data_IF_809185399016
#
_entry.id   IF_809185399016
#
_cell.length_a   1.000
_cell.length_b   1.000
_cell.length_c   1.000
_cell.angle_alpha   90.00
_cell.angle_beta   90.00
_cell.angle_gamma   90.00
#
_symmetry.space_group_name_H-M   'P 1'
#
loop_
_entity.id
_entity.type
_entity.pdbx_description
1 polymer ?
#
# COMPACT_ATOMS: atom_id res chain seq x y z
N UNK A 1 -17.72 16.90 7.37
CA UNK A 1 -17.59 15.19 7.56
C UNK A 1 -16.85 15.16 8.97
N UNK A 2 -17.05 14.10 9.42
CA UNK A 2 -16.49 13.31 10.80
C UNK A 2 -15.92 12.30 10.60
N UNK A 3 -15.04 11.89 11.63
CA UNK A 3 -14.13 10.36 11.88
C UNK A 3 -15.52 9.66 12.75
N UNK A 4 -15.27 8.50 12.17
CA UNK A 4 -16.05 7.30 12.82
C UNK A 4 -15.13 5.95 13.05
N UNK A 5 -15.37 4.78 13.93
CA UNK A 5 -15.20 3.72 14.13
C UNK A 5 -15.93 2.81 14.15
N UNK A 6 -15.80 1.18 13.84
CA UNK A 6 -16.69 0.22 14.22
C UNK A 6 -18.12 0.14 13.51
N UNK A 7 -18.91 -0.89 13.38
CA UNK A 7 -19.82 -1.50 12.43
C UNK A 7 -20.92 -0.90 12.32
N UNK A 8 -21.43 0.34 13.47
CA UNK A 8 -22.32 1.33 13.05
C UNK A 8 -22.57 2.07 11.77
N UNK A 9 -21.07 2.86 11.70
CA UNK A 9 -20.77 3.73 10.73
C UNK A 9 -20.40 2.84 9.23
N UNK A 10 -19.53 1.62 9.61
CA UNK A 10 -18.84 0.71 8.47
C UNK A 10 -20.45 0.07 7.51
N UNK A 11 -21.62 -0.57 8.02
CA UNK A 11 -22.59 -0.70 7.96
C UNK A 11 -23.62 0.03 7.29
N UNK A 12 -23.95 1.63 7.61
CA UNK A 12 -24.62 2.43 7.35
C UNK A 12 -24.69 2.85 6.28
N UNK A 13 -25.74 3.20 5.60
CA UNK A 13 -25.81 3.63 3.81
C UNK A 13 -26.34 5.17 4.03
N UNK A 14 -25.66 6.24 3.78
CA UNK A 14 -25.97 7.69 4.06
C UNK A 14 -26.96 7.64 3.66
N UNK A 15 -28.22 8.74 3.50
CA UNK A 15 -29.07 9.88 2.50
C UNK A 15 -28.65 10.17 1.73
N UNK A 16 -28.97 10.55 0.45
CA UNK A 16 -29.11 11.19 -0.69
C UNK A 16 -28.09 12.65 -0.26
N UNK A 17 -27.30 13.32 -0.57
CA UNK A 17 -27.04 14.82 0.10
C UNK A 17 -27.89 15.75 -0.99
N UNK A 18 -28.23 16.49 0.05
CA UNK A 18 -29.18 17.54 -0.87
C UNK A 18 -28.50 18.47 -2.31
N UNK A 19 -29.31 18.52 -2.89
CA UNK A 19 -28.95 19.21 -4.16
C UNK A 19 -28.38 18.55 -5.26
N UNK A 20 -27.86 17.36 -4.84
CA UNK A 20 -26.91 16.69 -5.23
C UNK A 20 -27.04 16.52 -7.30
N UNK A 21 -28.58 16.44 -7.18
CA UNK A 21 -28.68 16.23 -8.98
C UNK A 21 -28.94 17.07 -9.57
N UNK A 22 -28.50 18.74 -9.10
CA UNK A 22 -28.04 19.66 -9.79
C UNK A 22 -26.47 19.74 -10.10
N UNK A 23 -25.35 19.06 -9.50
CA UNK A 23 -24.62 19.09 -9.07
C UNK A 23 -23.24 18.32 -10.36
N UNK A 24 -22.36 18.63 -10.42
CA UNK A 24 -21.18 17.68 -11.62
C UNK A 24 -20.24 17.62 -11.01
N UNK A 25 -19.57 16.71 -11.37
CA UNK A 25 -17.80 16.58 -11.27
C UNK A 25 -16.79 16.53 -12.04
N UNK A 26 -16.44 17.21 -12.26
CA UNK A 26 -15.03 17.20 -12.64
C UNK A 26 -13.24 16.46 -12.43
N UNK A 27 -12.86 15.56 -12.53
CA UNK A 27 -11.89 14.74 -11.75
C UNK A 27 -10.74 14.64 -12.46
N UNK A 28 -9.69 15.10 -12.40
CA UNK A 28 -8.41 15.45 -13.55
C UNK A 28 -7.74 14.21 -12.53
N UNK A 29 -7.06 13.46 -13.92
CA UNK A 29 -6.42 12.38 -13.67
C UNK A 29 -7.22 10.90 -13.76
N UNK A 30 -7.20 9.91 -13.92
CA UNK A 30 -7.55 8.63 -13.61
C UNK A 30 -7.11 7.24 -13.09
N UNK A 31 -6.10 7.63 -12.11
CA UNK A 31 -5.18 6.69 -10.91
C UNK A 31 -6.25 6.74 -9.78
N UNK A 32 -5.80 5.63 -9.46
CA UNK A 32 -6.77 5.51 -8.36
C UNK A 32 -7.67 5.91 -7.13
N UNK A 33 -7.01 7.06 -6.77
CA UNK A 33 -7.99 8.54 -5.93
C UNK A 33 -8.78 8.81 -6.86
N UNK A 34 -8.67 9.34 -7.85
CA UNK A 34 -9.74 9.81 -9.24
C UNK A 34 -11.30 8.78 -9.11
N UNK A 35 -10.81 7.18 -9.44
CA UNK A 35 -11.79 6.52 -10.04
C UNK A 35 -12.26 6.00 -8.44
N UNK A 36 -11.80 6.21 -7.55
CA UNK A 36 -12.32 6.34 -5.90
C UNK A 36 -13.37 6.97 -5.80
N UNK A 37 -13.03 8.22 -5.62
CA UNK A 37 -13.85 9.32 -6.13
C UNK A 37 -15.13 8.98 -6.76
N UNK A 38 -15.07 8.81 -8.22
CA UNK A 38 -16.22 8.57 -8.80
C UNK A 38 -16.80 7.77 -8.41
N UNK A 39 -16.31 6.47 -7.80
CA UNK A 39 -17.43 5.45 -6.68
C UNK A 39 -18.02 6.16 -5.75
N UNK A 40 -17.11 6.75 -4.72
CA UNK A 40 -18.05 7.25 -3.38
C UNK A 40 -18.73 8.42 -4.27
N UNK A 41 -19.19 9.34 -5.51
CA UNK A 41 -20.04 10.16 -5.97
C UNK A 41 -21.03 9.45 -6.23
N UNK A 42 -21.01 8.17 -6.86
CA UNK A 42 -22.34 7.31 -7.33
C UNK A 42 -22.53 6.51 -6.28
N UNK A 43 -21.96 6.20 -5.51
CA UNK A 43 -22.41 5.42 -4.05
C UNK A 43 -22.80 5.69 -3.23
N UNK A 44 -22.69 6.51 -2.46
CA UNK A 44 -22.84 7.61 -1.08
C UNK A 44 -23.36 8.47 -1.62
N UNK A 45 -22.58 9.43 -2.48
CA UNK A 45 -22.96 10.79 -3.14
C UNK A 45 -24.60 11.02 -4.27
N UNK A 46 -24.69 9.43 -4.54
CA UNK A 46 -26.13 9.25 -5.12
C UNK A 46 -25.69 10.59 -6.40
N UNK A 47 -24.92 10.86 -7.62
CA UNK A 47 -24.87 11.74 -8.05
C UNK A 47 -24.74 10.73 -9.51
N UNK A 48 -25.76 11.37 -10.61
CA UNK A 48 -25.80 10.29 -11.49
C UNK A 48 -24.70 9.94 -12.53
N UNK A 49 -24.52 9.03 -12.79
CA UNK A 49 -23.05 8.80 -13.38
C UNK A 49 -22.58 9.86 -14.58
N UNK A 50 -23.81 10.62 -15.83
CA UNK A 50 -23.89 11.06 -16.63
C UNK A 50 -23.08 12.70 -16.47
N UNK A 51 -23.05 13.16 -15.49
CA UNK A 51 -22.34 14.26 -14.61
C UNK A 51 -20.80 14.37 -14.08
N UNK A 52 -20.45 13.08 -14.18
CA UNK A 52 -19.41 12.90 -13.49
C UNK A 52 -18.40 12.42 -14.63
N UNK A 53 -17.12 13.53 -15.02
CA UNK A 53 -16.07 13.55 -16.06
C UNK A 53 -14.30 13.24 -15.65
N UNK A 54 -14.18 12.29 -15.85
CA UNK A 54 -12.87 11.94 -15.71
C UNK A 54 -11.81 12.21 -16.44
N UNK A 55 -11.00 13.23 -16.50
CA UNK A 55 -10.56 13.42 -17.64
C UNK A 55 -8.42 12.92 -17.35
N UNK A 56 -8.56 11.89 -18.43
CA UNK A 56 -7.14 11.63 -18.52
C UNK A 56 -6.42 11.79 -19.49
N UNK A 57 -5.26 12.06 -19.57
CA UNK A 57 -4.32 12.47 -20.49
C UNK A 57 -3.87 10.59 -20.81
N UNK A 58 -3.83 9.70 -20.39
CA UNK A 58 -2.96 8.79 -20.98
C UNK A 58 -3.91 8.04 -21.96
N UNK A 59 -4.05 6.76 -22.40
CA UNK A 59 -4.63 5.78 -23.50
C UNK A 59 -5.88 5.16 -22.66
N UNK A 60 -5.00 5.09 -21.57
CA UNK A 60 -5.61 4.35 -20.68
C UNK A 60 -5.86 4.62 -18.96
N UNK A 61 -6.72 3.75 -18.13
CA UNK A 61 -6.76 4.74 -16.65
C UNK A 61 -6.35 3.25 -15.84
N UNK A 62 -5.86 4.15 -14.73
CA UNK A 62 -5.18 3.48 -13.61
C UNK A 62 -4.21 4.23 -13.00
N UNK A 63 -3.69 4.93 -13.32
CA UNK A 63 -2.19 5.66 -13.59
C UNK A 63 -1.40 4.95 -12.52
N UNK A 64 -0.73 4.76 -11.54
CA UNK A 64 -0.03 3.81 -11.22
C UNK A 64 -0.22 2.86 -10.50
N UNK A 65 -1.09 2.45 -10.93
CA UNK A 65 -2.16 0.98 -10.80
C UNK A 65 -1.78 0.01 -11.89
N UNK A 66 -1.10 0.30 -12.80
CA UNK A 66 -1.01 -0.57 -14.24
C UNK A 66 -0.52 -2.27 -13.80
N UNK A 67 -0.63 -2.65 -14.86
CA UNK A 67 0.05 -3.98 -15.03
C UNK A 67 -0.34 -4.38 -16.49
N UNK A 68 0.47 -3.83 -17.55
CA UNK A 68 0.18 -4.29 -19.03
C UNK A 68 1.25 -5.20 -20.05
N UNK A 69 0.13 -5.99 -20.77
CA UNK A 69 0.82 -6.70 -21.80
C UNK A 69 1.60 -5.72 -23.05
N UNK A 70 2.76 -5.48 -23.03
CA UNK A 70 2.85 -5.20 -24.09
C UNK A 70 3.51 -6.23 -25.65
N UNK A 71 2.92 -6.06 -26.41
CA UNK A 71 3.06 -7.26 -27.71
C UNK A 71 4.76 -7.11 -28.32
N UNK A 72 5.16 -6.12 -28.00
CA UNK A 72 6.60 -5.95 -28.63
C UNK A 72 7.23 -6.30 -27.55
N UNK A 73 7.54 -5.65 -26.48
CA UNK A 73 8.40 -5.82 -25.07
C UNK A 73 8.21 -7.04 -24.33
N UNK A 74 7.00 -7.14 -23.95
CA UNK A 74 6.73 -7.94 -22.76
C UNK A 74 5.76 -7.83 -21.82
N UNK A 75 5.57 -8.52 -20.28
CA UNK A 75 5.02 -7.93 -19.02
C UNK A 75 5.56 -6.99 -18.68
N UNK A 76 4.89 -5.60 -18.13
CA UNK A 76 5.46 -4.47 -17.56
C UNK A 76 4.59 -4.04 -16.61
N UNK A 77 5.04 -4.50 -15.05
CA UNK A 77 4.42 -4.13 -13.91
C UNK A 77 5.54 -2.58 -13.27
N UNK A 78 4.97 -1.21 -13.09
CA UNK A 78 5.72 -0.68 -12.23
C UNK A 78 5.80 -0.74 -10.81
N UNK A 79 4.89 -1.47 -9.95
CA UNK A 79 5.52 -1.93 -8.98
C UNK A 79 4.39 -2.67 -8.23
N UNK A 80 4.89 -3.38 -7.17
CA UNK A 80 3.89 -4.45 -6.47
C UNK A 80 3.31 -3.41 -5.74
N UNK A 81 2.24 -3.72 -5.24
CA UNK A 81 1.21 -3.18 -4.26
C UNK A 81 0.98 -4.22 -3.29
N UNK A 82 1.14 -3.84 -1.96
CA UNK A 82 1.22 -4.64 -0.43
C UNK A 82 -0.24 -4.15 -0.36
N UNK A 83 -1.13 -4.92 0.27
CA UNK A 83 -2.48 -4.19 1.46
C UNK A 83 -2.50 -4.97 2.24
N UNK A 84 -3.00 -4.25 3.81
CA UNK A 84 -3.18 -5.09 4.93
C UNK A 84 -4.44 -5.01 5.49
N UNK A 85 -4.79 -5.65 6.15
CA UNK A 85 -6.43 -5.59 6.99
C UNK A 85 -7.03 -4.18 7.06
N UNK A 86 -6.18 -3.35 7.79
CA UNK A 86 -6.39 -2.15 8.35
C UNK A 86 -6.46 -0.54 7.09
N UNK A 87 -6.67 -0.95 5.73
CA UNK A 87 -6.72 0.01 4.43
C UNK A 87 -8.09 -0.12 4.78
N UNK A 88 -8.57 0.95 6.06
CA UNK A 88 -10.44 1.11 6.64
C UNK A 88 -10.71 1.65 5.46
N UNK A 89 -10.96 2.00 4.57
CA UNK A 89 -11.57 3.15 3.41
C UNK A 89 -11.08 2.52 2.16
N UNK A 90 -9.83 1.95 1.96
CA UNK A 90 -9.74 1.27 0.60
C UNK A 90 -10.81 -0.39 1.17
N UNK A 91 -11.03 -1.05 2.11
CA UNK A 91 -11.92 -2.23 2.06
C UNK A 91 -13.83 -1.88 2.25
N UNK A 92 -13.78 -0.57 3.00
CA UNK A 92 -14.96 0.54 2.60
C UNK A 92 -15.29 0.07 1.14
N UNK A 93 -14.31 0.86 0.34
CA UNK A 93 -14.70 0.68 -1.24
C UNK A 93 -15.14 -0.40 -2.10
N UNK A 94 -13.87 -1.32 -1.75
CA UNK A 94 -13.51 -2.56 -2.13
C UNK A 94 -14.68 -3.11 -2.18
N UNK A 95 -15.62 -3.52 -0.79
CA UNK A 95 -16.82 -4.48 -0.54
C UNK A 95 -18.14 -4.37 -1.76
N UNK A 96 -18.01 -3.00 -2.13
CA UNK A 96 -18.72 -2.43 -3.17
C UNK A 96 -18.66 -2.76 -4.12
N UNK A 97 -17.79 -2.97 -4.49
CA UNK A 97 -16.93 -3.32 -6.16
C UNK A 97 -17.18 -4.91 -6.23
N UNK A 98 -17.91 -5.04 -7.26
CA UNK A 98 -18.20 -6.52 -7.62
C UNK A 98 -16.97 -7.29 -8.62
N UNK A 99 -16.66 -8.34 -8.45
CA UNK A 99 -15.56 -8.96 -8.84
C UNK A 99 -15.92 -9.55 -10.12
N UNK A 100 -14.46 -9.14 -11.17
CA UNK A 100 -14.55 -9.75 -12.98
C UNK A 100 -15.06 -11.17 -12.67
N UNK A 101 -14.38 -12.28 -11.57
CA UNK A 101 -14.23 -13.77 -11.96
C UNK A 101 -16.01 -14.14 -12.03
N UNK A 102 -16.74 -13.42 -10.42
CA UNK A 102 -17.74 -13.77 -10.30
C UNK A 102 -18.53 -12.56 -9.65
N UNK A 103 -19.66 -12.17 -10.38
CA UNK A 103 -20.54 -10.80 -9.92
C UNK A 103 -20.96 -10.49 -8.57
N UNK A 104 -21.56 -12.10 -8.08
CA UNK A 104 -21.92 -11.98 -6.72
C UNK A 104 -21.09 -12.05 -5.74
N UNK A 105 -19.61 -11.92 -5.91
CA UNK A 105 -18.74 -11.52 -4.67
C UNK A 105 -18.24 -9.74 -5.30
N UNK A 106 -17.86 -9.69 -4.02
CA UNK A 106 -16.76 -8.12 -3.88
C UNK A 106 -15.42 -8.28 -4.35
N UNK A 107 -14.47 -7.37 -4.87
CA UNK A 107 -13.04 -7.46 -4.75
C UNK A 107 -12.75 -7.79 -3.15
N UNK A 108 -13.15 -7.19 -2.23
CA UNK A 108 -12.87 -7.38 -0.77
C UNK A 108 -13.12 -8.85 -0.35
N UNK A 109 -13.84 -9.70 -1.09
CA UNK A 109 -14.32 -11.24 -0.27
C UNK A 109 -12.98 -12.04 -1.30
N UNK A 110 -13.06 -11.72 -2.85
CA UNK A 110 -11.30 -12.22 -3.57
C UNK A 110 -10.10 -12.20 -2.75
N UNK A 111 -10.02 -11.08 -2.12
CA UNK A 111 -8.45 -10.19 -1.58
C UNK A 111 -8.66 -11.28 -0.28
N UNK A 112 -9.96 -11.21 1.02
CA UNK A 112 -9.98 -11.94 1.66
C UNK A 112 -9.56 -13.77 1.87
N UNK A 113 -10.06 -14.29 0.87
CA UNK A 113 -9.83 -15.73 0.40
C UNK A 113 -8.60 -15.83 0.31
N UNK A 114 -8.44 -15.09 -0.78
CA UNK A 114 -6.27 -14.93 -1.15
C UNK A 114 -5.74 -15.26 0.12
N UNK A 115 -5.65 -14.12 0.87
CA UNK A 115 -4.95 -13.80 2.06
C UNK A 115 -4.60 -14.59 2.85
N UNK A 116 -6.23 -15.85 3.26
CA UNK A 116 -6.35 -17.20 4.10
C UNK A 116 -5.69 -18.05 3.22
N UNK A 117 -4.79 -18.33 2.45
CA UNK A 117 -4.70 -19.53 1.68
C UNK A 117 -3.43 -19.81 2.27
N UNK A 118 -3.22 -21.24 2.54
CA UNK A 118 -2.21 -22.05 3.35
C UNK A 118 -1.10 -21.74 2.61
N UNK A 119 -0.09 -20.88 3.17
CA UNK A 119 1.42 -20.93 2.60
C UNK A 119 2.16 -22.17 1.99
N UNK A 120 1.31 -23.30 2.44
CA UNK A 120 2.02 -24.56 2.17
C UNK A 120 1.00 -24.91 1.02
N UNK A 121 0.21 -24.95 0.40
CA UNK A 121 -0.64 -25.38 -0.89
C UNK A 121 0.68 -25.21 -2.02
N UNK A 122 1.56 -24.31 -2.17
CA UNK A 122 2.43 -24.39 -3.23
C UNK A 122 1.57 -23.59 -4.18
N UNK A 123 0.85 -22.78 -3.88
CA UNK A 123 0.20 -21.59 -4.80
C UNK A 123 0.88 -20.07 -4.52
N UNK A 124 2.05 -20.38 -3.67
CA UNK A 124 2.57 -19.07 -3.34
C UNK A 124 3.80 -19.19 -3.54
N UNK A 125 4.58 -18.28 -4.43
CA UNK A 125 5.88 -18.09 -4.88
C UNK A 125 7.15 -17.59 -3.77
N UNK A 126 7.36 -16.23 -3.56
CA UNK A 126 7.49 -15.24 -2.42
C UNK A 126 6.15 -14.48 -1.58
N UNK A 127 6.58 -14.45 -0.48
CA UNK A 127 5.47 -13.52 0.25
C UNK A 127 5.50 -12.02 0.61
N UNK A 128 6.53 -11.37 -0.50
CA UNK A 128 6.89 -10.10 -0.40
C UNK A 128 8.24 -10.04 -1.04
N UNK A 129 9.05 -8.47 -1.44
CA UNK A 129 9.96 -8.26 -1.32
C UNK A 129 10.93 -8.83 -0.52
N UNK A 130 11.76 -9.79 -1.35
CA UNK A 130 13.61 -9.91 -1.00
C UNK A 130 14.20 -8.83 -1.59
N UNK A 131 15.16 -8.34 -0.29
CA UNK A 131 16.36 -7.66 -0.61
C UNK A 131 17.35 -8.27 -0.46
N UNK A 132 18.59 -7.95 -1.69
CA UNK A 132 20.04 -8.22 -1.61
C UNK A 132 21.17 -7.44 -0.59
N UNK A 133 21.01 -7.87 0.58
CA UNK A 133 20.96 -6.68 1.13
C UNK A 133 22.70 -6.30 0.70
N UNK A 134 23.66 -6.89 0.32
CA UNK A 134 25.42 -6.88 0.00
C UNK A 134 25.18 -6.63 -1.01
N UNK A 135 24.07 -6.09 -1.96
CA UNK A 135 24.40 -5.96 -3.26
C UNK A 135 24.87 -4.16 -3.34
N UNK A 136 25.45 -3.74 -4.37
CA UNK A 136 25.91 -2.80 -4.42
C UNK A 136 24.62 -1.58 -4.37
N UNK A 137 24.20 -2.10 -5.40
CA UNK A 137 22.32 -1.51 -5.52
C UNK A 137 21.55 -1.15 -4.66
N UNK A 138 21.35 -2.56 -3.42
CA UNK A 138 20.51 -2.44 -2.84
C UNK A 138 19.61 -3.24 -3.31
N UNK A 139 19.47 -3.82 -4.36
CA UNK A 139 18.90 -4.52 -5.35
C UNK A 139 18.03 -5.76 -4.30
N UNK A 140 16.51 -5.64 -4.66
CA UNK A 140 15.41 -6.01 -4.50
C UNK A 140 14.50 -6.90 -5.56
N UNK A 141 14.11 -7.65 -5.69
CA UNK A 141 12.91 -8.32 -5.99
C UNK A 141 11.78 -8.67 -5.24
N UNK A 142 10.51 -8.94 -6.28
CA UNK A 142 9.34 -9.72 -5.65
C UNK A 142 8.96 -10.69 -6.94
N UNK A 143 8.58 -11.72 -6.24
CA UNK A 143 7.94 -12.41 -7.15
C UNK A 143 6.68 -13.23 -6.60
N UNK A 144 5.36 -12.31 -7.36
CA UNK A 144 4.18 -12.91 -6.68
C UNK A 144 3.33 -13.88 -7.24
N UNK A 145 2.16 -14.33 -7.03
CA UNK A 145 1.60 -15.13 -7.04
C UNK A 145 1.29 -15.46 -9.19
N UNK A 146 1.50 -16.90 -9.82
CA UNK A 146 1.55 -16.40 -10.75
C UNK A 146 0.28 -17.69 -11.26
N UNK A 147 -0.40 -17.29 -12.63
CA UNK A 147 0.22 -16.13 -13.35
C UNK A 147 -0.37 -14.76 -12.46
N UNK A 148 0.73 -14.05 -13.00
CA UNK A 148 0.08 -12.56 -12.43
C UNK A 148 -0.88 -11.51 -13.68
N UNK A 149 -0.81 -11.97 -14.56
CA UNK A 149 -1.37 -11.43 -16.07
C UNK A 149 -2.13 -12.55 -16.40
N UNK A 150 -3.40 -12.51 -16.60
CA UNK A 150 -4.73 -13.40 -17.20
C UNK A 150 -3.98 -14.03 -18.51
N UNK A 151 -3.72 -13.69 -19.21
CA UNK A 151 -2.69 -13.94 -20.64
C UNK A 151 -1.67 -14.13 -20.14
N UNK A 152 -1.24 -14.48 -19.13
CA UNK A 152 0.41 -15.25 -19.24
C UNK A 152 0.42 -16.62 -19.36
N UNK A 153 1.34 -17.54 -20.43
CA UNK A 153 1.92 -18.94 -20.26
C UNK A 153 1.67 -19.50 -18.97
N UNK A 154 1.61 -20.65 -19.06
CA UNK A 154 1.75 -21.30 -17.91
C UNK A 154 3.09 -21.41 -17.24
N UNK A 155 4.19 -21.55 -18.65
CA UNK A 155 5.55 -21.65 -18.07
C UNK A 155 6.32 -20.55 -18.59
N UNK A 156 5.69 -19.19 -18.06
CA UNK A 156 6.73 -18.21 -17.94
C UNK A 156 6.26 -17.32 -16.78
N UNK A 157 7.21 -16.91 -16.13
CA UNK A 157 7.21 -15.99 -14.52
C UNK A 157 7.93 -15.06 -14.62
N UNK A 158 6.96 -13.99 -14.13
CA UNK A 158 6.87 -12.67 -13.96
C UNK A 158 7.62 -11.96 -12.99
N UNK A 159 8.87 -11.39 -12.71
CA UNK A 159 9.63 -11.00 -11.82
C UNK A 159 9.96 -9.70 -11.43
N UNK A 160 9.40 -9.12 -10.28
CA UNK A 160 9.60 -7.65 -10.61
C UNK A 160 10.94 -7.36 -9.72
N UNK A 161 11.52 -6.45 -10.41
CA UNK A 161 13.28 -6.31 -9.97
C UNK A 161 13.10 -4.42 -9.08
N UNK A 162 13.85 -3.77 -8.18
CA UNK A 162 14.09 -2.70 -8.42
C UNK A 162 15.54 -2.17 -7.54
N UNK A 163 16.29 -1.25 -7.81
CA UNK A 163 17.18 -0.60 -7.33
C UNK A 163 16.99 0.10 -6.16
N UNK A 164 16.93 0.63 -4.96
CA UNK A 164 17.36 1.35 -4.17
C UNK A 164 18.31 2.56 -4.48
N UNK A 165 19.27 1.99 -4.69
CA UNK A 165 20.70 3.41 -4.94
C UNK A 165 21.18 2.96 -6.21
N UNK A 166 20.71 4.32 -7.04
CA UNK A 166 20.86 4.29 -8.59
C UNK A 166 22.12 5.07 -8.89
N UNK A 167 22.70 5.07 -7.89
CA UNK A 167 24.36 6.13 -8.40
C UNK A 167 25.75 5.29 -8.07
N UNK A 168 25.61 4.16 -7.73
CA UNK A 168 26.55 3.24 -7.62
C UNK A 168 26.49 2.22 -8.82
N UNK A 169 27.82 1.63 -9.19
CA UNK A 169 27.95 0.36 -10.06
C UNK A 169 27.91 -0.72 -9.66
N UNK A 170 27.00 -1.94 -10.08
CA UNK A 170 26.85 -3.01 -9.93
C UNK A 170 28.24 -4.06 -9.26
N UNK A 171 27.62 -5.20 -8.70
CA UNK A 171 28.39 -6.02 -8.37
C UNK A 171 29.27 -6.88 -9.25
N UNK A 172 28.17 -7.42 -10.50
CA UNK A 172 28.39 -7.95 -11.57
C UNK A 172 28.22 -6.90 -13.05
N UNK A 173 27.73 -6.08 -13.06
CA UNK A 173 27.46 -5.04 -14.52
C UNK A 173 28.43 -3.63 -13.67
N UNK A 174 29.46 -3.33 -14.02
CA UNK A 174 30.12 -2.72 -13.51
C UNK A 174 29.16 -0.78 -14.26
N UNK A 175 28.31 -0.49 -14.41
CA UNK A 175 27.77 0.19 -14.62
C UNK A 175 26.53 0.97 -13.27
N UNK A 176 25.51 1.69 -13.91
CA UNK A 176 24.36 2.37 -12.46
C UNK A 176 23.45 1.86 -13.19
N UNK A 177 22.32 1.63 -12.18
CA UNK A 177 21.09 1.27 -13.34
C UNK A 177 20.44 1.40 -14.24
N UNK A 178 20.56 3.44 -14.02
CA UNK A 178 20.10 4.05 -15.16
C UNK A 178 20.81 3.87 -16.34
N UNK A 179 22.19 3.22 -16.37
CA UNK A 179 22.71 2.84 -17.29
C UNK A 179 22.72 1.98 -18.01
N UNK A 180 22.34 0.86 -17.43
CA UNK A 180 21.76 -0.18 -17.66
C UNK A 180 20.72 -0.83 -18.75
N UNK A 181 20.97 -1.50 -19.94
CA UNK A 181 20.07 -2.40 -20.76
C UNK A 181 19.35 -3.08 -19.55
N UNK A 182 17.85 -3.80 -20.14
CA UNK A 182 17.59 -4.88 -18.99
C UNK A 182 18.23 -6.54 -19.06
N UNK A 183 18.84 -6.56 -20.27
CA UNK A 183 19.48 -7.89 -20.36
C UNK A 183 20.59 -7.74 -19.24
N UNK A 184 20.94 -6.49 -19.11
CA UNK A 184 22.69 -6.13 -17.81
C UNK A 184 21.97 -5.74 -16.52
N UNK A 185 20.63 -5.54 -16.66
CA UNK A 185 20.13 -5.47 -14.40
C UNK A 185 19.53 -7.13 -14.93
N UNK A 186 19.01 -8.02 -15.58
CA UNK A 186 19.03 -9.48 -15.28
C UNK A 186 20.29 -10.08 -15.05
N UNK A 187 21.31 -9.40 -15.63
CA UNK A 187 22.94 -10.04 -14.94
C UNK A 187 22.97 -10.04 -13.75
N UNK A 188 22.90 -8.91 -13.29
CA UNK A 188 22.83 -8.32 -11.63
C UNK A 188 22.38 -9.37 -10.95
N UNK A 189 20.80 -9.49 -11.25
CA UNK A 189 20.06 -10.18 -10.45
C UNK A 189 20.43 -11.47 -10.50
N UNK A 190 20.53 -11.98 -11.60
CA UNK A 190 21.25 -13.79 -11.47
C UNK A 190 22.67 -13.80 -10.78
N UNK A 191 23.20 -13.18 -10.88
CA UNK A 191 24.59 -13.10 -10.12
C UNK A 191 24.37 -13.02 -8.61
N UNK A 192 23.50 -12.48 -7.88
CA UNK A 192 22.77 -12.14 -6.82
C UNK A 192 22.00 -13.57 -6.09
N UNK A 193 21.51 -13.80 -6.87
CA UNK A 193 21.40 -15.19 -6.77
C UNK A 193 21.77 -16.70 -6.97
N UNK A 194 23.10 -16.67 -7.20
CA UNK A 194 24.20 -17.36 -7.34
C UNK A 194 23.91 -18.36 -9.03
N UNK A 195 23.53 -17.84 -9.65
CA UNK A 195 23.54 -18.73 -10.56
C UNK A 195 25.64 -18.23 -11.30
N UNK A 196 25.53 -19.59 -12.21
CA UNK A 196 27.07 -19.69 -12.37
C UNK A 196 27.46 -18.42 -13.24
N UNK A 197 28.42 -17.76 -12.85
CA UNK A 197 28.72 -16.47 -14.03
C UNK A 197 28.90 -17.06 -15.60
N UNK A 198 29.40 -18.10 -15.90
CA UNK A 198 29.43 -18.57 -17.25
C UNK A 198 28.57 -18.90 -18.14
N UNK A 199 27.30 -19.07 -17.07
CA UNK A 199 25.53 -18.96 -17.86
C UNK A 199 24.80 -17.81 -17.92
N UNK A 200 25.51 -16.77 -17.09
CA UNK A 200 24.76 -15.67 -16.72
C UNK A 200 23.91 -14.92 -17.61
N UNK A 201 25.15 -14.31 -18.85
CA UNK A 201 24.35 -13.92 -20.13
C UNK A 201 23.75 -14.54 -20.97
N UNK A 202 24.05 -15.66 -21.06
CA UNK A 202 23.03 -16.50 -22.13
C UNK A 202 21.17 -16.74 -21.03
N UNK A 203 21.54 -17.25 -19.88
CA UNK A 203 20.20 -16.72 -19.28
C UNK A 203 19.32 -15.34 -19.42
N UNK A 204 20.43 -14.35 -19.11
CA UNK A 204 19.75 -12.69 -19.22
C UNK A 204 19.38 -12.91 -20.86
N UNK A 205 19.99 -12.85 -21.66
CA UNK A 205 19.20 -12.98 -23.14
C UNK A 205 18.11 -14.21 -23.34
N UNK A 206 17.78 -14.78 -22.88
CA UNK A 206 16.69 -16.08 -22.91
C UNK A 206 15.25 -15.40 -21.96
N UNK A 207 15.77 -14.34 -21.32
CA UNK A 207 14.47 -13.27 -20.42
C UNK A 207 14.21 -12.17 -21.12
N UNK A 208 12.78 -11.48 -20.86
CA UNK A 208 12.66 -10.29 -21.17
C UNK A 208 12.72 -9.58 -20.54
N UNK A 209 13.42 -8.61 -20.10
CA UNK A 209 13.53 -7.42 -18.95
C UNK A 209 13.62 -6.02 -19.13
N UNK A 210 12.57 -5.68 -18.88
CA UNK A 210 12.06 -4.48 -19.31
C UNK A 210 12.34 -3.07 -18.14
N UNK A 211 13.34 -2.55 -18.47
CA UNK A 211 13.33 -1.39 -17.35
C UNK A 211 12.26 -0.22 -17.74
N UNK A 212 12.20 0.22 -16.00
CA UNK A 212 11.52 1.11 -16.21
C UNK A 212 11.81 2.94 -15.54
N UNK A 213 12.49 3.54 -16.10
CA UNK A 213 12.90 4.84 -15.06
C UNK A 213 12.07 5.87 -14.60
N UNK A 214 11.54 5.92 -13.34
CA UNK A 214 10.69 6.83 -13.17
C UNK A 214 11.52 8.10 -12.11
N UNK A 215 11.95 9.18 -12.77
CA UNK A 215 12.01 9.95 -11.88
C UNK A 215 11.68 10.19 -10.85
N UNK A 216 10.06 10.21 -10.87
CA UNK A 216 9.43 10.81 -9.41
C UNK A 216 8.36 9.58 -8.18
N UNK A 217 9.11 7.96 -8.59
CA UNK A 217 8.73 7.38 -7.39
C UNK A 217 9.35 7.53 -6.84
N UNK A 218 10.15 8.12 -5.66
CA UNK A 218 10.25 8.64 -4.17
C UNK A 218 10.05 9.42 -4.15
N UNK A 219 9.25 10.33 -4.74
CA UNK A 219 8.96 11.91 -4.41
C UNK A 219 7.44 12.17 -3.42
N UNK A 220 6.96 10.81 -2.51
CA UNK A 220 6.12 10.53 -1.91
C UNK A 220 7.10 11.24 -0.38
N UNK A 221 8.69 10.72 -0.48
CA UNK A 221 8.83 10.54 1.07
C UNK A 221 10.11 11.95 0.85
N UNK A 222 10.11 12.78 -0.14
CA UNK A 222 10.78 13.93 0.00
C UNK A 222 10.51 14.58 1.50
N UNK A 223 11.33 15.36 2.34
CA UNK A 223 11.38 15.91 3.18
C UNK A 223 10.59 17.16 3.05
N UNK A 224 9.38 17.53 3.94
CA UNK A 224 8.55 18.38 3.76
C UNK A 224 7.86 19.25 4.90
N UNK A 225 7.10 19.85 5.46
CA UNK A 225 6.53 20.99 5.92
C UNK A 225 5.60 20.55 5.94
N UNK A 226 4.31 21.13 6.75
CA UNK A 226 2.88 21.00 7.42
C UNK A 226 2.00 21.75 5.67
N UNK A 227 2.87 22.32 5.23
CA UNK A 227 2.47 23.71 4.15
C UNK A 227 2.48 23.29 2.80
N UNK A 228 3.40 22.02 2.65
CA UNK A 228 3.96 21.89 1.20
C UNK A 228 2.49 21.18 0.35
N UNK A 229 1.89 20.23 1.32
CA UNK A 229 1.09 19.73 0.71
C UNK A 229 -0.60 20.37 0.81
N UNK A 230 -1.82 20.88 -0.08
CA UNK A 230 -2.84 21.23 -0.04
C UNK A 230 -3.82 19.81 0.86
N UNK A 231 -4.76 20.58 2.15
CA UNK A 231 -5.81 19.97 2.53
C UNK A 231 -6.60 19.20 1.15
N UNK A 232 -7.26 17.80 2.03
CA UNK A 232 -8.14 17.71 0.74
C UNK A 232 -9.47 18.32 0.16
N UNK A 233 -9.58 19.10 1.38
CA UNK A 233 -10.49 20.60 0.90
C UNK A 233 -9.74 21.57 1.48
N UNK A 234 -9.59 22.81 0.57
CA UNK A 234 -8.64 23.52 1.34
C UNK A 234 -9.96 24.47 1.87
N UNK A 235 -9.50 25.29 3.19
CA UNK A 235 -10.56 26.16 3.82
C UNK A 235 -10.86 27.21 3.16
N UNK A 236 -12.74 27.23 2.88
CA UNK A 236 -13.48 28.06 2.35
C UNK A 236 -13.56 27.73 0.81
N UNK A 237 -12.83 26.38 0.53
CA UNK A 237 -13.43 25.80 -0.85
C UNK A 237 -15.12 25.52 -0.82
N UNK A 238 -15.48 25.99 -1.56
CA UNK A 238 -16.28 25.34 -2.00
C UNK A 238 -17.20 24.52 -3.14
N UNK A 239 -16.01 24.48 -3.99
CA UNK A 239 -16.05 23.22 -5.13
C UNK A 239 -14.62 22.72 -5.69
N UNK A 240 -13.72 22.69 -5.12
CA UNK A 240 -12.55 22.17 -5.24
C UNK A 240 -11.72 21.20 -3.60
N UNK A 241 -11.64 20.33 -4.49
CA UNK A 241 -10.68 19.25 -3.79
C UNK A 241 -9.65 18.78 -4.37
N UNK A 242 -8.35 18.24 -3.36
CA UNK A 242 -7.52 17.57 -3.98
C UNK A 242 -7.54 16.34 -3.18
N UNK A 243 -6.88 15.04 -4.15
CA UNK A 243 -7.10 13.73 -3.79
C UNK A 243 -5.45 13.14 -4.19
N UNK A 244 -5.64 11.85 -3.77
CA UNK A 244 -4.07 11.21 -3.81
C UNK A 244 -2.94 11.42 -2.54
N UNK A 245 -1.95 11.01 -2.94
CA UNK A 245 -1.03 11.07 -1.75
C UNK A 245 -0.30 11.75 -1.71
N UNK A 246 -0.56 13.49 -2.37
CA UNK A 246 -0.12 14.89 -2.11
C UNK A 246 -0.73 15.56 -1.12
N UNK A 247 -1.86 15.09 -1.10
CA UNK A 247 -3.31 16.03 -0.59
C UNK A 247 -2.49 15.72 1.04
N UNK A 248 -3.16 16.80 1.97
CA UNK A 248 -2.94 16.48 3.63
C UNK A 248 -4.08 16.02 4.06
N UNK A 249 -4.09 14.65 5.01
CA UNK A 249 -4.69 14.65 5.82
C UNK A 249 -3.95 13.77 6.74
N UNK A 250 -4.78 13.92 7.90
CA UNK A 250 -4.09 13.56 9.26
C UNK A 250 -3.94 12.28 9.71
N UNK A 251 -2.60 11.91 9.93
CA UNK A 251 -2.14 10.12 10.73
C UNK A 251 -1.78 9.46 9.67
N UNK A 252 -2.66 8.96 8.08
CA UNK A 252 -2.09 8.35 7.71
C UNK A 252 -0.67 8.36 6.82
N UNK A 253 -0.85 7.43 6.28
CA UNK A 253 0.24 7.27 5.20
C UNK A 253 0.87 7.30 3.79
N UNK A 254 1.34 7.92 3.35
CA UNK A 254 1.05 8.40 1.90
C UNK A 254 2.46 6.58 1.48
N UNK A 255 2.48 6.50 -0.15
CA UNK A 255 3.04 5.62 -0.80
C UNK A 255 1.90 4.13 -0.67
N UNK A 256 0.84 4.64 -0.15
CA UNK A 256 -0.60 3.58 -0.24
C UNK A 256 -1.38 3.74 -0.97
N UNK A 257 -2.57 2.65 -1.31
CA UNK A 257 -3.63 2.78 -2.23
C UNK A 257 -4.97 3.50 -1.01
N UNK A 258 -4.73 2.67 0.08
CA UNK A 258 -5.19 3.53 1.02
C UNK A 258 -5.43 4.95 0.91
N UNK A 259 -3.98 5.80 1.32
CA UNK A 259 -4.30 7.52 1.10
C UNK A 259 -4.93 7.73 -0.12
N UNK A 260 -4.62 7.46 -0.91
CA UNK A 260 -5.56 7.81 -2.57
C UNK A 260 -7.19 7.48 -2.48
N UNK A 261 -7.36 6.24 -1.55
CA UNK A 261 -8.57 6.09 -1.54
C UNK A 261 -9.75 6.99 -0.19
N UNK A 262 -9.31 7.20 0.53
CA UNK A 262 -9.04 8.03 1.72
C UNK A 262 -9.48 9.80 1.26
N UNK A 263 -8.34 10.25 0.88
CA UNK A 263 -8.32 11.40 0.39
C UNK A 263 -9.71 11.52 -0.64
N UNK A 264 -10.08 10.43 -1.48
CA UNK A 264 -11.31 10.77 -2.40
C UNK A 264 -12.55 10.75 -1.24
N UNK A 265 -12.43 9.46 -0.85
CA UNK A 265 -13.53 9.36 0.16
C UNK A 265 -13.95 11.33 1.27
N UNK A 266 -12.60 11.68 1.31
CA UNK A 266 -12.75 12.70 2.33
C UNK A 266 -13.42 13.84 1.50
N UNK A 267 -13.14 13.98 0.29
CA UNK A 267 -13.01 15.09 -0.09
C UNK A 267 -14.61 15.03 -0.80
N UNK A 268 -15.60 13.64 -1.37
CA UNK A 268 -16.61 13.85 -1.30
C UNK A 268 -17.40 13.75 -0.33
N UNK A 269 -17.16 13.48 0.57
CA UNK A 269 -18.15 13.47 1.91
C UNK A 269 -18.18 15.12 2.48
N UNK A 270 -16.70 15.61 2.67
CA UNK A 270 -17.03 16.92 2.97
C UNK A 270 -17.56 18.04 1.47
N UNK A 271 -17.29 17.91 0.18
CA UNK A 271 -18.33 18.72 -0.33
C UNK A 271 -19.58 18.50 -1.03
N UNK A 272 -19.79 17.31 -0.77
CA UNK A 272 -21.85 16.93 -0.98
C UNK A 272 -21.85 16.55 0.59
N UNK A 273 -21.50 17.25 1.76
CA UNK A 273 -22.12 17.20 2.77
C UNK A 273 -22.58 15.70 3.41
N UNK A 274 -21.88 14.67 2.96
CA UNK A 274 -22.23 13.35 2.98
C UNK A 274 -22.41 12.62 4.74
N UNK A 275 -23.96 12.79 4.60
CA UNK A 275 -24.55 12.13 6.99
C UNK A 275 -23.71 11.17 6.75
N UNK A 276 -22.25 10.87 6.75
CA UNK A 276 -22.19 9.65 7.21
C UNK A 276 -20.65 9.46 7.79
N UNK A 277 -20.13 8.95 8.58
CA UNK A 277 -18.49 8.88 9.32
C UNK A 277 -17.98 8.28 8.37
N UNK A 278 -16.54 9.00 8.19
CA UNK A 278 -15.42 8.29 7.41
C UNK A 278 -14.59 7.51 8.24
N UNK A 279 -14.35 6.44 7.63
CA UNK A 279 -13.44 5.24 8.80
C UNK A 279 -12.30 6.52 8.94
N UNK A 280 -11.51 6.09 10.07
CA UNK A 280 -10.54 6.53 10.92
C UNK A 280 -9.12 6.22 10.57
N UNK A 281 -8.14 6.63 10.27
CA UNK A 281 -6.74 6.04 10.78
C UNK A 281 -6.88 4.61 11.83
N UNK A 282 -6.70 3.52 11.49
CA UNK A 282 -6.59 2.87 12.78
C UNK A 282 -6.07 3.02 13.84
N UNK A 283 -6.60 3.18 15.24
CA UNK A 283 -6.22 3.67 16.30
C UNK A 283 -5.15 2.80 16.97
N UNK A 284 -4.33 1.78 16.20
CA UNK A 284 -3.41 1.22 16.80
C UNK A 284 -2.25 1.81 17.89
N UNK A 285 -1.44 2.84 17.46
CA UNK A 285 -0.84 3.49 18.19
C UNK A 285 -1.19 4.28 19.60
N UNK A 286 -2.90 4.04 19.83
CA UNK A 286 -3.47 4.49 21.29
C UNK A 286 -4.14 3.29 21.38
N UNK A 287 -3.92 2.37 21.30
CA UNK A 287 -4.19 0.85 21.43
C UNK A 287 -3.73 0.47 22.35
N UNK A 288 -3.33 0.57 24.31
CA UNK A 288 -1.66 -0.13 25.03
C UNK A 288 -1.73 -1.69 24.48
N UNK A 289 -2.69 -2.36 23.77
CA UNK A 289 -1.87 -4.19 23.70
C UNK A 289 -1.29 -3.97 22.61
N UNK A 290 -1.52 -3.01 21.70
CA UNK A 290 -0.23 -2.64 20.07
C UNK A 290 1.23 -2.15 20.58
N UNK A 291 0.82 -1.31 21.72
CA UNK A 291 1.73 -0.89 22.14
C UNK A 291 2.82 -1.81 23.02
N UNK A 292 2.19 -2.39 23.97
CA UNK A 292 2.74 -3.94 24.75
C UNK A 292 3.78 -5.05 23.89
N UNK A 293 2.66 -5.25 22.65
CA UNK A 293 3.22 -6.09 21.67
C UNK A 293 4.20 -5.44 21.18
N UNK A 294 4.01 -4.14 20.43
CA UNK A 294 5.08 -3.49 19.51
C UNK A 294 6.60 -3.82 20.59
N UNK A 295 6.42 -3.49 21.79
CA UNK A 295 7.51 -3.37 22.45
C UNK A 295 8.62 -4.65 22.72
N UNK A 296 7.67 -5.70 22.77
CA UNK A 296 8.34 -7.31 22.69
C UNK A 296 8.68 -7.59 21.29
N UNK A 297 8.40 -7.52 20.23
CA UNK A 297 8.62 -7.57 19.11
C UNK A 297 9.70 -6.77 18.54
N UNK A 298 10.06 -5.26 18.97
CA UNK A 298 11.00 -4.27 18.33
C UNK A 298 12.22 -5.24 19.63
N UNK A 299 11.89 -5.53 20.73
CA UNK A 299 13.20 -6.03 21.19
C UNK A 299 13.67 -7.49 21.01
N UNK A 300 13.63 -7.89 20.24
CA UNK A 300 13.71 -9.42 19.73
C UNK A 300 13.46 -9.91 20.63
N UNK A 301 11.85 -9.87 20.78
CA UNK A 301 10.95 -11.14 21.43
C UNK A 301 11.66 -11.04 23.24
N UNK A 302 12.10 -10.45 23.23
CA UNK A 302 12.17 -10.39 24.92
C UNK A 302 11.51 -9.65 25.78
N UNK A 303 11.21 -10.29 27.11
CA UNK A 303 10.80 -9.85 28.07
C UNK A 303 11.50 -8.82 28.90
N UNK A 304 10.71 -7.40 29.37
CA UNK A 304 11.14 -6.55 30.22
C UNK A 304 12.87 -6.46 31.34
N UNK A 305 12.66 -8.07 31.59
CA UNK A 305 13.07 -8.15 32.59
C UNK A 305 15.09 -8.89 31.78
N UNK A 306 14.76 -9.31 30.28
CA UNK A 306 15.59 -9.42 29.31
C UNK A 306 16.40 -8.26 28.47
N UNK A 307 15.48 -7.61 28.43
CA UNK A 307 16.04 -6.10 28.22
C UNK A 307 17.02 -5.84 28.82
N UNK A 308 18.12 -4.84 27.94
CA UNK A 308 19.20 -4.77 28.55
C UNK A 308 18.96 -3.22 29.17
N UNK A 309 18.37 -2.97 30.15
CA UNK A 309 18.39 -1.75 30.82
C UNK A 309 19.84 -1.06 31.27
N UNK A 310 19.81 0.36 31.85
CA UNK A 310 20.92 0.59 32.43
C UNK A 310 20.33 0.70 33.92
N UNK A 311 21.37 0.58 35.08
CA UNK A 311 20.94 -0.22 36.42
C UNK A 311 20.02 0.36 37.26
N UNK A 312 20.06 1.25 36.95
CA UNK A 312 18.53 2.58 37.75
C UNK A 312 17.43 2.28 36.96
N UNK A 313 17.71 2.48 35.58
CA UNK A 313 16.24 1.66 35.05
C UNK A 313 15.50 0.26 35.75
N UNK A 314 16.54 -0.51 35.09
CA UNK A 314 16.71 -2.01 36.09
C UNK A 314 15.53 -2.03 37.37
N UNK A 315 16.19 -0.80 38.28
CA UNK A 315 15.80 -0.85 39.90
C UNK A 315 14.66 -0.41 39.65
N UNK A 316 13.93 0.44 39.12
CA UNK A 316 13.13 0.97 38.80
C UNK A 316 11.71 0.28 38.20
N UNK A 317 12.40 -0.29 37.29
CA UNK A 317 11.52 -1.59 36.81
C UNK A 317 10.79 -2.56 37.54
N UNK A 318 11.90 -3.01 38.19
CA UNK A 318 11.60 -3.88 39.32
C UNK A 318 10.82 -3.84 40.82
N UNK A 319 10.61 -2.48 40.75
CA UNK A 319 9.93 -1.36 41.71
C UNK A 319 8.36 -1.18 41.40
N UNK A 320 8.25 -1.36 39.98
CA UNK A 320 6.95 -1.08 39.24
C UNK A 320 6.52 -1.82 38.84
N UNK A 321 7.02 -3.44 38.75
CA UNK A 321 6.66 -4.84 38.65
C UNK A 321 6.17 -5.28 40.30
N UNK A 322 6.52 -4.81 41.10
CA UNK A 322 5.70 -5.45 42.36
C UNK A 322 4.63 -4.63 42.44
N UNK A 323 4.55 -3.01 42.02
CA UNK A 323 3.66 -2.40 42.24
C UNK A 323 1.98 -2.75 41.22
N UNK A 324 2.56 -3.06 40.45
CA UNK A 324 1.40 -4.15 39.35
C UNK A 324 1.50 -5.16 39.86
N UNK A 325 1.88 -6.72 40.51
CA UNK A 325 1.58 -7.74 41.28
C UNK A 325 0.16 -7.71 41.34
N UNK A 326 0.10 -8.58 41.19
CA UNK A 326 -1.52 -8.87 41.65
C UNK A 326 -2.74 -8.30 41.08
N UNK A 327 -2.35 -7.35 39.97
CA UNK A 327 -3.40 -6.68 39.06
C UNK A 327 -3.80 -6.84 37.67
N UNK A 328 -4.79 -6.61 36.89
CA UNK A 328 -5.06 -6.53 35.36
C UNK A 328 -3.64 -6.16 34.75
N UNK A 329 -3.12 -5.15 35.07
CA UNK A 329 -2.06 -4.96 34.19
C UNK A 329 -0.58 -5.73 34.56
N UNK A 330 -0.58 -6.69 35.54
CA UNK A 330 0.39 -8.22 35.21
C UNK A 330 -0.32 -9.17 34.27
N UNK A 331 -1.35 -9.16 34.14
CA UNK A 331 -2.30 -10.30 33.49
C UNK A 331 -1.98 -9.99 31.71
N UNK A 332 -2.23 -8.28 31.63
CA UNK A 332 -1.67 -7.86 30.64
C UNK A 332 -0.27 -7.97 30.14
N UNK A 333 0.81 -7.77 30.86
CA UNK A 333 2.25 -7.88 30.51
C UNK A 333 2.33 -9.40 30.23
N UNK A 334 1.54 -10.29 31.31
CA UNK A 334 2.18 -11.68 30.93
C UNK A 334 1.05 -12.21 28.88
N UNK A 335 0.49 -11.92 28.80
CA UNK A 335 -0.30 -11.86 27.81
C UNK A 335 0.50 -11.43 26.67
N UNK A 336 0.96 -10.45 26.94
CA UNK A 336 2.16 -9.88 25.53
C UNK A 336 3.34 -9.99 25.99
N UNK A 337 3.72 -11.12 26.46
CA UNK A 337 5.04 -12.04 26.50
C UNK A 337 6.16 -10.46 27.15
N UNK A 338 5.72 -9.87 28.33
CA UNK A 338 6.78 -8.61 28.47
C UNK A 338 7.43 -8.83 29.62
N UNK A 339 6.68 -9.83 30.83
CA UNK A 339 7.01 -10.02 32.28
C UNK A 339 6.81 -11.81 32.29
#
# INVERSE_FOLDING_TARGET
>A
MYYSNGNYEAFAHPQKPENVDGKSAYIVGSGLAALSTAVFLIRDGQMAGERIHILEELSLPGGSMDGIRNERLGYIIRGGREMEPHFEVLWDLFRSIPSLENPKHSILDEFYWLNKKDPYSGSIVTSGPTSIKDSSWLLGYSISRQPHFKEQKKNELVIWLYALYTDRKGDYVAKRPDECTGIEMCEEWLYHIGVPENTIHELACSASTIPCHMPYITTYFMPRTTNDRPLVVPKHSKNLAFIGNYAETPRDTVFTTEYSVRTAMEAVYTLLEVDRGVPEVFASTFDIRMLLNALYYLNGQKSLIEIDFPWVEKAALKEALKKVKGTYIEELLKDYHLI
#
